data_IF_148270824734
#
_entry.id   IF_148270824734
#
_cell.length_a   1.000
_cell.length_b   1.000
_cell.length_c   1.000
_cell.angle_alpha   90.00
_cell.angle_beta   90.00
_cell.angle_gamma   90.00
#
_symmetry.space_group_name_H-M   'P 1'
#
loop_
_entity.id
_entity.type
_entity.pdbx_description
1 polymer ?
#
# COMPACT_ATOMS: atom_id res chain seq x y z
N UNK A 1 -2.88 -14.43 20.87
CA UNK A 1 -2.55 -12.89 20.97
C UNK A 1 -3.80 -12.14 20.63
N UNK A 2 -4.14 -10.90 21.00
CA UNK A 2 -5.52 -10.26 20.61
C UNK A 2 -4.99 -10.09 19.24
N UNK A 3 -6.46 -9.83 18.70
CA UNK A 3 -6.89 -9.99 16.93
C UNK A 3 -5.98 -8.73 16.61
N UNK A 4 -5.60 -8.50 15.55
CA UNK A 4 -4.87 -7.23 14.92
C UNK A 4 -6.09 -6.77 14.06
N UNK A 5 -6.60 -5.34 14.71
CA UNK A 5 -7.99 -3.94 13.87
C UNK A 5 -7.64 -3.81 12.68
N UNK A 6 -6.12 -3.58 12.80
CA UNK A 6 -5.58 -2.94 11.14
C UNK A 6 -3.94 -2.56 11.38
N UNK A 7 -3.65 -3.37 10.02
CA UNK A 7 -2.20 -3.11 9.52
C UNK A 7 -2.11 -2.26 8.73
N UNK A 8 -1.06 -1.46 9.19
CA UNK A 8 -0.47 -0.09 8.08
C UNK A 8 0.97 -0.35 7.66
N UNK A 9 0.78 -0.06 6.04
CA UNK A 9 1.97 -0.45 5.64
C UNK A 9 2.53 1.24 5.48
N UNK A 10 3.68 1.75 5.90
CA UNK A 10 4.21 2.86 5.37
C UNK A 10 4.57 3.38 4.40
N UNK A 11 4.84 4.03 3.64
CA UNK A 11 5.39 4.59 2.69
C UNK A 11 6.45 5.96 2.62
N UNK A 12 7.17 6.49 2.12
CA UNK A 12 7.90 7.25 2.17
C UNK A 12 7.63 8.58 3.13
N UNK A 13 7.98 9.06 4.22
CA UNK A 13 7.68 9.92 5.39
C UNK A 13 7.06 9.21 6.11
N UNK A 14 6.06 8.10 5.99
CA UNK A 14 6.18 7.68 7.10
C UNK A 14 6.74 5.97 7.72
N UNK A 15 7.68 6.06 8.61
CA UNK A 15 8.74 5.36 9.09
C UNK A 15 8.18 4.44 10.25
N UNK A 16 7.50 5.23 11.10
CA UNK A 16 7.28 4.75 12.22
C UNK A 16 5.43 5.82 12.33
N UNK A 17 4.90 4.56 13.05
CA UNK A 17 3.04 5.15 13.48
C UNK A 17 3.34 6.20 14.71
N UNK A 18 3.36 6.80 14.83
CA UNK A 18 3.20 8.18 15.69
C UNK A 18 1.85 7.95 16.70
N UNK A 19 2.44 7.55 17.96
CA UNK A 19 1.10 7.80 19.42
C UNK A 19 1.21 6.14 19.11
N UNK A 20 1.73 5.27 18.67
CA UNK A 20 1.56 3.70 18.98
C UNK A 20 2.21 3.69 20.37
N UNK A 21 1.13 2.99 21.51
CA UNK A 21 1.57 2.57 22.74
C UNK A 21 1.47 0.92 22.76
N UNK A 22 1.99 0.82 23.90
CA UNK A 22 2.63 -0.79 24.31
C UNK A 22 3.33 -1.68 23.16
N UNK A 23 4.25 -0.99 22.07
CA UNK A 23 4.70 -1.50 21.43
C UNK A 23 5.45 -2.74 21.48
N UNK A 24 5.77 -3.98 20.51
CA UNK A 24 6.72 -4.88 20.33
C UNK A 24 6.74 -5.01 18.90
N UNK A 25 7.96 -5.44 18.79
CA UNK A 25 8.69 -5.68 17.82
C UNK A 25 8.57 -7.18 17.24
N UNK A 26 8.40 -7.45 16.27
CA UNK A 26 8.26 -8.95 15.14
C UNK A 26 9.07 -9.24 14.05
N UNK A 27 9.88 -9.82 14.30
CA UNK A 27 10.67 -10.40 13.36
C UNK A 27 10.07 -11.47 12.40
N UNK A 28 9.88 -12.08 11.22
CA UNK A 28 8.72 -13.05 11.52
C UNK A 28 9.75 -13.69 10.10
N UNK A 29 9.83 -14.78 10.15
CA UNK A 29 10.20 -15.50 9.00
C UNK A 29 8.94 -16.13 7.81
N UNK A 30 9.77 -15.48 7.28
CA UNK A 30 8.44 -15.56 6.04
C UNK A 30 9.30 -16.71 4.70
N UNK A 31 8.53 -17.64 4.23
CA UNK A 31 8.87 -18.71 3.21
C UNK A 31 8.99 -17.63 1.88
N UNK A 32 9.44 -16.39 1.74
CA UNK A 32 9.41 -15.49 0.68
C UNK A 32 10.29 -14.81 0.59
N UNK A 33 11.65 -15.32 2.12
CA UNK A 33 12.36 -14.17 2.52
C UNK A 33 12.22 -13.09 3.29
N UNK A 34 13.16 -12.47 3.52
CA UNK A 34 12.96 -11.17 4.34
C UNK A 34 12.24 -10.03 3.91
N UNK A 35 11.13 -9.63 5.07
CA UNK A 35 10.26 -8.77 5.35
C UNK A 35 11.15 -7.40 4.94
N UNK A 36 10.28 -6.66 4.80
CA UNK A 36 11.75 -4.91 4.57
C UNK A 36 11.84 -4.45 5.93
N UNK A 37 11.33 -4.81 7.15
CA UNK A 37 11.63 -5.26 8.46
C UNK A 37 11.08 -5.54 9.48
N UNK A 38 11.09 -5.53 10.76
CA UNK A 38 9.96 -5.89 11.98
C UNK A 38 8.99 -5.58 11.75
N UNK A 39 7.74 -5.91 12.10
CA UNK A 39 6.32 -5.86 12.21
C UNK A 39 6.40 -5.13 13.59
N UNK A 40 6.10 -3.86 13.59
CA UNK A 40 5.45 -3.47 14.98
C UNK A 40 4.02 -3.49 15.30
N UNK A 41 3.80 -4.34 16.21
CA UNK A 41 2.74 -4.04 16.76
C UNK A 41 2.46 -3.19 18.14
N UNK A 42 1.56 -2.24 18.19
CA UNK A 42 1.33 -1.83 19.68
C UNK A 42 -0.74 -1.02 19.59
N UNK A 43 -1.02 -0.61 20.63
CA UNK A 43 -2.33 -0.12 20.71
C UNK A 43 -2.36 1.36 20.09
N UNK A 44 -3.70 1.86 19.57
CA UNK A 44 -3.37 3.21 19.17
C UNK A 44 -5.48 2.96 19.71
N UNK A 45 -5.30 4.40 20.00
CA UNK A 45 -6.89 4.57 20.23
C UNK A 45 -7.84 3.61 20.71
N UNK A 46 -7.26 2.45 21.92
CA UNK A 46 -8.22 1.28 21.85
C UNK A 46 -8.19 0.07 21.19
N UNK A 47 -7.41 0.09 19.50
CA UNK A 47 -7.55 -0.55 18.82
C UNK A 47 -5.91 -1.42 18.53
N UNK A 48 -5.59 -2.71 18.74
CA UNK A 48 -4.36 -3.27 17.89
C UNK A 48 -4.03 -2.82 16.91
N UNK A 49 -3.31 -2.28 16.23
CA UNK A 49 -2.20 -1.77 15.11
C UNK A 49 -1.17 -3.00 14.77
N UNK A 50 -0.80 -3.06 13.58
CA UNK A 50 0.24 -3.49 13.23
C UNK A 50 0.94 -2.43 11.99
N UNK A 51 1.87 -2.20 12.19
CA UNK A 51 2.71 -1.54 11.42
C UNK A 51 4.18 -1.47 10.22
N UNK A 52 4.49 -1.83 9.34
CA UNK A 52 5.62 -1.70 9.18
C UNK A 52 5.89 -0.86 8.35
N UNK A 53 7.38 -0.46 7.69
CA UNK A 53 7.72 0.56 7.04
C UNK A 53 8.22 -0.15 5.59
N UNK A 54 7.29 -0.09 4.40
CA UNK A 54 7.96 -0.47 2.67
C UNK A 54 9.14 -0.68 3.11
N UNK A 55 9.73 0.36 2.73
CA UNK A 55 10.65 0.71 2.73
C UNK A 55 12.20 0.68 3.39
N UNK A 56 11.77 -0.21 4.99
CA UNK A 56 13.05 -0.31 6.06
C UNK A 56 12.82 1.19 6.57
N UNK A 57 13.26 0.99 7.68
CA UNK A 57 12.83 2.17 8.61
C UNK A 57 13.94 3.10 8.37
N UNK A 58 14.84 2.94 8.18
CA UNK A 58 16.11 3.93 7.28
C UNK A 58 15.83 4.28 5.59
N UNK A 59 14.81 3.54 5.32
CA UNK A 59 14.36 4.40 3.53
C UNK A 59 15.58 3.73 2.78
N UNK A 60 16.25 2.43 2.97
CA UNK A 60 16.95 1.79 2.10
C UNK A 60 16.69 1.27 1.15
N UNK A 61 15.63 0.61 0.53
CA UNK A 61 14.77 -0.27 0.06
C UNK A 61 14.08 0.65 -1.17
N UNK A 62 14.40 0.58 -2.43
CA UNK A 62 14.04 1.17 -3.55
C UNK A 62 12.51 0.21 -3.90
N UNK A 63 11.49 1.02 -4.90
CA UNK A 63 10.62 0.47 -5.12
C UNK A 63 10.33 -1.13 -5.57
N UNK A 64 11.13 -1.11 -6.40
CA UNK A 64 11.43 -2.36 -7.10
C UNK A 64 12.32 -3.64 -6.48
N UNK A 65 12.59 -3.26 -5.18
CA UNK A 65 13.87 -4.19 -4.29
C UNK A 65 12.78 -4.70 -3.08
N UNK A 66 11.79 -4.02 -2.98
CA UNK A 66 10.95 -4.21 -1.63
C UNK A 66 10.26 -5.69 -2.06
N UNK A 67 10.62 -6.77 -0.86
CA UNK A 67 9.85 -7.80 -1.24
C UNK A 67 8.31 -7.67 -0.15
N UNK A 68 7.36 -7.38 -1.26
CA UNK A 68 5.73 -7.10 -1.47
C UNK A 68 5.22 -8.86 -0.60
N UNK A 69 6.19 -9.65 -1.02
CA UNK A 69 5.50 -10.98 -0.33
C UNK A 69 5.51 -11.20 0.60
N UNK A 70 6.82 -10.50 1.21
CA UNK A 70 7.38 -10.85 2.75
C UNK A 70 6.71 -10.17 3.57
N UNK A 71 6.37 -8.90 3.21
CA UNK A 71 5.75 -7.98 3.78
C UNK A 71 4.41 -8.05 4.41
N UNK A 72 3.21 -8.53 2.90
CA UNK A 72 2.14 -8.98 3.23
C UNK A 72 1.70 -10.23 4.09
N UNK A 73 2.65 -11.29 3.68
CA UNK A 73 2.31 -12.27 4.55
C UNK A 73 3.04 -12.42 6.01
N UNK A 74 3.97 -11.51 6.11
CA UNK A 74 4.40 -11.26 7.48
C UNK A 74 3.08 -10.74 8.33
N UNK A 75 2.18 -9.40 7.77
CA UNK A 75 1.42 -8.93 8.26
C UNK A 75 -0.09 -9.82 8.53
N UNK A 76 -0.69 -10.94 7.30
CA UNK A 76 -1.72 -11.77 7.42
C UNK A 76 -1.17 -13.08 8.74
N UNK A 77 0.41 -13.53 8.75
CA UNK A 77 0.71 -14.73 9.24
C UNK A 77 0.81 -13.92 10.90
N UNK A 78 0.76 -12.48 11.01
CA UNK A 78 0.01 -11.79 12.35
C UNK A 78 -1.39 -11.79 13.46
N UNK A 79 -2.04 -12.34 12.29
CA UNK A 79 -3.43 -11.88 12.20
C UNK A 79 -4.15 -10.75 11.36
N UNK A 80 -3.41 -10.52 10.84
CA UNK A 80 -4.30 -8.77 10.27
C UNK A 80 -4.84 -9.01 9.12
N UNK A 81 -6.16 -8.97 8.77
CA UNK A 81 -6.92 -8.88 7.82
C UNK A 81 -7.66 -7.67 7.31
N UNK A 82 -7.27 -6.64 7.92
CA UNK A 82 -7.18 -5.18 7.09
C UNK A 82 -5.76 -4.54 7.44
N UNK A 83 -5.62 -4.04 5.70
CA UNK A 83 -4.11 -3.62 5.62
C UNK A 83 -4.69 -1.74 4.66
N UNK A 84 -4.01 -1.11 5.17
CA UNK A 84 -3.85 0.54 4.68
C UNK A 84 -2.55 0.72 4.07
N UNK A 85 -1.88 0.62 2.69
CA UNK A 85 -1.12 0.89 1.97
C UNK A 85 -1.18 2.59 2.21
N UNK A 86 -0.11 3.14 2.65
CA UNK A 86 0.27 4.65 2.72
C UNK A 86 0.87 4.67 1.45
N UNK A 87 0.67 5.64 0.75
CA UNK A 87 1.53 6.17 -0.44
C UNK A 87 1.98 7.52 -0.77
N UNK A 88 3.38 8.07 -0.77
CA UNK A 88 3.36 9.02 -1.64
C UNK A 88 3.48 9.10 -3.14
N UNK A 89 2.88 9.93 -3.60
CA UNK A 89 2.04 9.81 -5.44
C UNK A 89 2.77 11.04 -5.48
N UNK A 90 2.97 11.44 -7.16
CA UNK A 90 2.25 12.46 -7.77
C UNK A 90 1.02 12.95 -8.30
N UNK A 91 0.53 13.78 -8.14
CA UNK A 91 -1.15 13.87 -9.28
C UNK A 91 -1.08 14.51 -10.37
N UNK A 92 -1.58 13.38 -11.41
CA UNK A 92 -1.73 13.56 -12.74
C UNK A 92 -3.17 14.32 -13.21
N UNK A 93 -4.33 14.33 -12.28
CA UNK A 93 -5.56 15.58 -12.45
C UNK A 93 -5.44 16.58 -12.16
N UNK A 94 -5.89 17.71 -12.03
CA UNK A 94 -5.52 18.87 -11.96
C UNK A 94 -6.01 19.12 -10.64
N UNK A 95 -7.01 18.53 -9.93
CA UNK A 95 -7.45 18.95 -8.73
C UNK A 95 -6.92 18.13 -7.56
N UNK A 96 -5.66 17.47 -7.90
CA UNK A 96 -5.00 16.57 -7.20
C UNK A 96 -3.42 16.67 -6.94
N UNK A 97 -3.43 17.95 -6.60
CA UNK A 97 -1.84 18.69 -6.11
C UNK A 97 -1.34 18.53 -4.70
N UNK A 98 -0.62 18.93 -4.60
CA UNK A 98 0.51 18.79 -3.03
C UNK A 98 -0.61 19.14 -2.18
N UNK A 99 -0.53 18.06 -1.23
CA UNK A 99 -1.13 17.86 0.27
C UNK A 99 -2.44 17.38 0.01
N UNK A 100 -3.23 16.67 -0.68
CA UNK A 100 -4.02 15.96 -1.22
C UNK A 100 -4.09 14.88 -1.01
N UNK A 101 -5.35 14.28 -0.33
CA UNK A 101 -5.43 13.01 0.64
C UNK A 101 -6.44 12.56 -0.36
N UNK A 102 -6.00 11.52 -1.64
CA UNK A 102 -6.82 10.51 -2.13
C UNK A 102 -6.85 9.28 -2.02
N UNK A 103 -7.63 8.84 -1.76
CA UNK A 103 -8.40 7.44 -1.29
C UNK A 103 -8.85 6.19 -3.01
N UNK A 104 -7.96 6.38 -3.37
CA UNK A 104 -8.05 5.87 -4.92
C UNK A 104 -9.22 4.43 -5.31
N UNK A 105 -10.22 4.28 -6.41
CA UNK A 105 -10.78 2.98 -6.38
C UNK A 105 -10.05 1.84 -7.59
N UNK A 106 -9.11 2.69 -9.19
CA UNK A 106 -8.69 1.71 -9.52
C UNK A 106 -7.66 2.09 -9.47
N UNK A 107 -6.55 1.02 -10.20
CA UNK A 107 -5.35 0.96 -10.50
C UNK A 107 -4.78 0.53 -12.46
N UNK A 108 -3.78 0.99 -12.88
CA UNK A 108 -2.75 -0.07 -13.33
C UNK A 108 -1.62 -0.27 -13.65
N UNK A 109 -1.30 -0.89 -13.87
CA UNK A 109 0.14 -1.46 -13.49
C UNK A 109 1.21 -1.41 -14.68
N UNK A 110 2.17 -0.64 -14.78
CA UNK A 110 2.99 -0.24 -15.23
C UNK A 110 4.42 -0.68 -14.88
N UNK A 111 4.59 -1.76 -14.07
CA UNK A 111 5.55 -2.11 -13.36
C UNK A 111 5.62 -3.53 -14.14
N UNK A 112 6.83 -3.75 -14.03
CA UNK A 112 7.98 -5.30 -14.90
C UNK A 112 9.38 -5.87 -14.04
N UNK A 113 9.41 -7.28 -13.82
CA UNK A 113 10.07 -7.62 -13.31
C UNK A 113 9.90 -7.78 -11.50
N UNK A 114 8.97 -7.67 -11.43
CA UNK A 114 8.85 -7.83 -9.95
C UNK A 114 7.92 -9.34 -9.56
N UNK A 115 7.94 -9.49 -8.43
CA UNK A 115 7.34 -11.10 -8.07
C UNK A 115 5.92 -10.36 -7.98
N UNK A 116 4.98 -11.21 -8.52
CA UNK A 116 3.39 -10.29 -8.26
C UNK A 116 2.48 -11.73 -8.23
N UNK A 117 3.18 -12.52 -7.66
CA UNK A 117 2.12 -13.71 -6.75
C UNK A 117 2.49 -14.30 -5.86
N UNK A 118 1.92 -15.70 -5.26
CA UNK A 118 2.62 -16.30 -4.23
C UNK A 118 2.14 -17.59 -4.58
N UNK A 119 1.69 -17.86 -6.02
CA UNK A 119 1.45 -19.37 -6.67
C UNK A 119 2.94 -19.41 -7.71
N UNK A 120 3.77 -18.52 -7.61
CA UNK A 120 4.92 -18.74 -8.30
C UNK A 120 5.98 -19.94 -7.77
N UNK A 121 5.27 -20.28 -6.40
CA UNK A 121 6.25 -21.51 -5.64
C UNK A 121 6.16 -22.92 -6.40
N UNK A 122 7.22 -23.45 -6.54
CA UNK A 122 7.08 -24.83 -6.60
C UNK A 122 5.98 -25.21 -6.23
N UNK A 123 5.20 -26.14 -6.93
CA UNK A 123 4.02 -27.08 -6.38
C UNK A 123 3.04 -25.93 -6.08
N UNK A 124 2.83 -24.97 -5.51
CA UNK A 124 1.55 -23.81 -5.41
C UNK A 124 0.81 -24.26 -6.87
N UNK A 125 -0.34 -23.94 -6.06
CA UNK A 125 -1.25 -23.88 -7.01
C UNK A 125 -2.00 -22.83 -7.34
N UNK A 126 -2.24 -23.20 -8.70
CA UNK A 126 -2.82 -21.36 -9.70
C UNK A 126 -4.28 -20.54 -9.29
N UNK A 127 -3.79 -19.86 -8.40
CA UNK A 127 -4.89 -19.12 -8.21
C UNK A 127 -5.25 -17.85 -9.01
N UNK A 128 -6.59 -17.85 -9.55
CA UNK A 128 -7.04 -16.79 -10.85
C UNK A 128 -8.09 -15.75 -9.68
N UNK A 129 -7.48 -14.85 -8.79
CA UNK A 129 -7.96 -13.82 -8.20
C UNK A 129 -9.17 -12.79 -9.36
N UNK A 130 -10.34 -12.52 -9.14
CA UNK A 130 -11.62 -11.24 -9.72
C UNK A 130 -10.37 -10.25 -9.01
N UNK A 131 -9.67 -9.36 -10.23
CA UNK A 131 -8.74 -8.02 -9.50
C UNK A 131 -9.86 -7.01 -10.21
N UNK A 132 -11.31 -6.91 -10.30
CA UNK A 132 -12.00 -5.81 -10.94
C UNK A 132 -11.95 -4.70 -10.32
N UNK A 133 -12.08 -4.92 -9.18
CA UNK A 133 -12.17 -3.99 -7.63
C UNK A 133 -11.21 -4.25 -6.75
N UNK A 134 -9.83 -3.33 -7.11
CA UNK A 134 -8.59 -3.87 -6.71
C UNK A 134 -8.39 -3.38 -5.36
N UNK A 135 -9.68 -2.32 -4.61
CA UNK A 135 -9.40 -2.02 -3.45
C UNK A 135 -10.75 -2.35 -2.61
N UNK A 136 -10.96 -2.80 -1.80
CA UNK A 136 -11.43 -3.31 -0.56
C UNK A 136 -12.88 -1.81 -0.21
N UNK A 137 -13.93 -1.92 -1.29
CA UNK A 137 -14.98 -0.91 -0.49
C UNK A 137 -14.95 -0.26 0.73
N UNK A 138 -15.48 -1.48 1.34
CA UNK A 138 -15.56 -1.16 2.89
C UNK A 138 -14.84 -0.33 3.32
N UNK A 139 -13.11 -0.77 3.33
CA UNK A 139 -12.06 -0.49 3.84
C UNK A 139 -12.36 1.31 3.54
N UNK A 140 -12.27 1.60 2.11
CA UNK A 140 -12.33 2.66 1.04
C UNK A 140 -13.40 3.75 1.90
N UNK A 141 -14.88 3.44 1.61
CA UNK A 141 -15.38 4.45 2.56
C UNK A 141 -15.35 4.10 4.33
N UNK A 142 -14.58 3.76 4.88
CA UNK A 142 -14.21 4.04 5.95
C UNK A 142 -13.17 5.10 6.29
N UNK A 143 -12.10 4.89 5.15
CA UNK A 143 -10.93 5.90 5.42
C UNK A 143 -11.68 7.48 5.27
N UNK A 144 -12.57 7.28 3.79
CA UNK A 144 -13.03 8.56 3.63
C UNK A 144 -13.99 8.87 4.38
N UNK A 145 -14.71 8.20 5.40
CA UNK A 145 -15.72 8.76 6.37
C UNK A 145 -14.95 9.00 7.57
N UNK A 146 -13.53 8.61 8.14
CA UNK A 146 -12.67 9.12 8.91
C UNK A 146 -11.51 10.14 9.08
N UNK A 147 -11.63 10.86 7.19
CA UNK A 147 -11.12 11.73 6.81
C UNK A 147 -11.86 12.89 6.92
N UNK A 148 -13.22 12.75 7.12
CA UNK A 148 -14.38 13.69 7.22
C UNK A 148 -14.85 14.01 8.56
N UNK A 149 -14.81 13.37 9.23
CA UNK A 149 -14.64 12.85 10.90
C UNK A 149 -13.56 13.86 11.49
N UNK A 150 -12.05 13.70 10.82
CA UNK A 150 -10.96 14.18 11.19
C UNK A 150 -11.08 16.15 11.20
N UNK A 151 -11.77 16.63 9.98
CA UNK A 151 -11.92 17.76 9.15
C UNK A 151 -10.84 17.59 7.93
N UNK A 152 -10.67 16.72 7.37
CA UNK A 152 -9.41 16.57 6.64
C UNK A 152 -10.31 16.15 4.87
N UNK A 153 -9.94 16.83 4.37
CA UNK A 153 -10.19 17.19 2.59
C UNK A 153 -9.54 16.03 2.17
N UNK A 154 -10.74 14.83 1.57
CA UNK A 154 -10.29 13.94 1.38
C UNK A 154 -10.97 13.53 -0.28
N UNK A 155 -10.07 13.20 -1.45
CA UNK A 155 -10.99 13.10 -2.70
C UNK A 155 -11.16 11.67 -2.71
N UNK A 156 -12.43 10.90 -3.09
CA UNK A 156 -13.24 9.56 -3.11
C UNK A 156 -12.74 9.22 -4.59
N UNK A 157 -12.16 8.31 -5.20
CA UNK A 157 -11.95 7.59 -6.34
C UNK A 157 -10.59 8.62 -6.61
N UNK A 158 -10.89 7.59 -8.21
CA UNK A 158 -9.00 7.96 -8.95
C UNK A 158 -8.16 6.74 -9.16
N UNK A 159 -7.83 6.81 -10.76
CA UNK A 159 -6.92 5.92 -10.94
C UNK A 159 -5.59 5.85 -10.40
N UNK A 160 -5.06 4.82 -10.27
CA UNK A 160 -3.57 4.97 -9.64
C UNK A 160 -2.80 4.28 -10.69
N UNK A 161 -2.00 4.69 -11.09
CA UNK A 161 -0.94 4.00 -11.99
C UNK A 161 0.49 4.17 -11.22
N UNK A 162 0.62 2.27 -11.30
CA UNK A 162 1.78 1.96 -10.11
C UNK A 162 3.16 1.81 -11.33
N UNK A 163 4.42 2.55 -11.03
CA UNK A 163 5.34 2.56 -11.91
C UNK A 163 6.42 1.84 -11.57
N UNK A 164 7.73 1.92 -12.46
CA UNK A 164 8.58 0.91 -11.48
C UNK A 164 9.64 1.49 -10.60
N UNK A 165 9.80 2.72 -10.92
CA UNK A 165 10.69 3.51 -10.58
C UNK A 165 11.86 2.98 -10.26
N UNK A 166 13.08 3.56 -9.15
CA UNK A 166 13.08 4.47 -8.52
C UNK A 166 13.21 5.59 -9.00
N UNK A 167 13.53 5.59 -10.71
CA UNK A 167 13.09 7.21 -11.31
C UNK A 167 12.06 8.00 -11.65
N UNK A 168 11.91 8.67 -11.26
CA UNK A 168 10.73 9.44 -12.09
C UNK A 168 10.23 9.73 -13.25
N UNK A 169 9.04 9.92 -13.46
CA UNK A 169 8.22 9.38 -14.71
C UNK A 169 8.89 10.78 -16.08
N UNK A 170 9.15 10.20 -17.29
CA UNK A 170 9.27 11.97 -18.30
C UNK A 170 7.82 12.12 -18.09
N UNK A 171 8.19 13.29 -18.90
CA UNK A 171 6.53 14.20 -19.28
C UNK A 171 5.88 13.42 -20.32
N UNK A 172 6.57 12.47 -21.52
CA UNK A 172 5.81 11.98 -22.02
C UNK A 172 5.56 10.99 -21.58
N UNK A 173 6.12 10.33 -20.53
CA UNK A 173 5.30 8.73 -19.66
C UNK A 173 3.77 9.49 -19.06
N UNK A 174 4.37 10.64 -18.55
CA UNK A 174 2.73 11.48 -17.26
C UNK A 174 1.70 11.18 -18.67
N UNK A 175 2.20 12.04 -19.72
CA UNK A 175 0.95 12.09 -20.95
C UNK A 175 0.40 11.59 -21.31
N UNK A 176 1.04 10.20 -21.57
CA UNK A 176 0.21 8.69 -21.94
C UNK A 176 -0.17 8.11 -20.78
N UNK A 177 0.11 7.94 -19.42
CA UNK A 177 -0.82 7.57 -18.44
C UNK A 177 -1.90 8.55 -17.88
N UNK A 178 -2.46 9.89 -18.67
CA UNK A 178 -3.02 10.32 -18.24
C UNK A 178 -4.14 10.19 -19.60
N UNK A 179 -3.85 10.10 -20.69
CA UNK A 179 -4.81 9.17 -21.62
C UNK A 179 -5.19 7.92 -21.74
N UNK A 180 -4.42 7.26 -20.43
CA UNK A 180 -4.85 5.54 -19.92
C UNK A 180 -5.77 5.77 -18.93
N UNK A 181 -5.85 6.55 -18.06
CA UNK A 181 -7.04 7.84 -17.60
C UNK A 181 -6.66 7.47 -16.21
N UNK A 182 -5.29 7.61 -15.52
CA UNK A 182 -4.50 7.30 -14.81
C UNK A 182 -4.34 9.14 -13.39
N UNK A 183 -5.27 9.10 -12.87
CA UNK A 183 -5.56 10.46 -12.09
C UNK A 183 -3.90 10.51 -11.12
N UNK A 184 -3.54 9.41 -10.11
CA UNK A 184 -2.31 9.45 -10.07
C UNK A 184 -0.55 8.80 -10.21
N UNK A 185 0.33 8.69 -10.04
CA UNK A 185 1.02 8.07 -10.20
C UNK A 185 2.02 7.84 -8.59
N UNK A 186 2.32 6.74 -8.68
CA UNK A 186 3.48 6.16 -7.81
C UNK A 186 4.30 4.74 -8.01
N UNK A 187 4.82 4.63 -7.16
CA UNK A 187 5.69 3.37 -7.39
C UNK A 187 5.29 1.97 -6.64
N UNK A 188 4.52 2.27 -5.42
CA UNK A 188 4.00 0.57 -4.71
C UNK A 188 2.69 0.07 -4.68
N UNK A 189 2.01 0.82 -5.07
CA UNK A 189 0.61 0.22 -5.50
C UNK A 189 0.28 -1.16 -6.08
N UNK A 190 1.29 -1.35 -6.73
CA UNK A 190 1.36 -3.17 -7.28
C UNK A 190 2.84 -3.63 -6.71
N UNK A 191 3.11 -4.90 -6.67
CA UNK A 191 2.13 -5.92 -6.69
C UNK A 191 1.84 -5.68 -5.13
N UNK A 192 1.34 -4.81 -4.37
CA UNK A 192 1.28 -4.73 -2.96
C UNK A 192 -0.82 -5.50 -2.85
N UNK A 193 -1.39 -4.40 -3.58
CA UNK A 193 -2.73 -4.85 -3.77
C UNK A 193 -2.91 -6.10 -4.31
N UNK A 194 -2.52 -6.96 -5.46
CA UNK A 194 -2.55 -7.83 -6.21
C UNK A 194 -2.55 -9.24 -5.28
N UNK A 195 -1.23 -9.02 -4.29
CA UNK A 195 -0.74 -9.66 -3.36
C UNK A 195 -1.77 -9.63 -1.76
N UNK A 196 -2.28 -8.68 -1.49
CA UNK A 196 -3.36 -8.72 -0.57
C UNK A 196 -4.58 -9.17 -0.61
N UNK A 197 -5.05 -9.19 -2.47
CA UNK A 197 -5.96 -9.74 -2.80
C UNK A 197 -5.79 -11.30 -2.89
N UNK A 198 -5.14 -11.87 -3.24
CA UNK A 198 -3.95 -13.59 -2.95
C UNK A 198 -4.90 -13.87 -1.83
N UNK A 199 -4.45 -13.24 -0.73
CA UNK A 199 -4.47 -13.67 0.61
C UNK A 199 -5.86 -12.86 1.60
N UNK A 200 -6.71 -12.77 0.07
CA UNK A 200 -7.61 -12.45 1.31
C UNK A 200 -7.76 -11.04 1.83
N UNK A 201 -6.98 -10.06 2.29
CA UNK A 201 -7.25 -9.02 2.89
C UNK A 201 -7.56 -7.83 2.40
N UNK A 202 -8.82 -7.49 3.05
CA UNK A 202 -9.08 -5.82 2.39
C UNK A 202 -8.15 -5.24 2.80
N UNK A 203 -7.77 -4.80 1.74
CA UNK A 203 -6.54 -3.47 1.41
C UNK A 203 -7.31 -2.17 0.56
N UNK A 204 -6.59 -1.35 1.02
CA UNK A 204 -7.04 0.03 0.90
C UNK A 204 -5.48 1.12 0.38
N UNK A 205 -5.56 2.04 -0.62
CA UNK A 205 -5.01 2.28 -0.88
C UNK A 205 -4.93 4.10 0.13
N UNK A 206 -4.06 4.36 0.83
CA UNK A 206 -3.92 6.22 1.08
C UNK A 206 -3.24 6.58 0.73
N UNK A 207 -3.44 7.26 -0.65
CA UNK A 207 -2.35 8.29 -1.60
C UNK A 207 -2.35 9.70 -0.90
N UNK A 208 -1.08 9.94 -0.40
CA UNK A 208 -0.52 11.74 -0.21
C UNK A 208 -0.29 12.34 -1.47
N UNK A 209 -0.88 13.13 -2.07
CA UNK A 209 -0.01 13.88 -3.07
C UNK A 209 1.00 14.68 -2.65
N UNK A 210 2.16 14.63 -3.42
CA UNK A 210 3.55 14.80 -2.54
C UNK A 210 3.66 16.16 -3.91
N UNK A 211 3.79 15.86 -4.88
CA UNK A 211 4.24 16.46 -5.87
C UNK A 211 3.05 17.04 -7.26
N UNK A 212 2.88 17.75 -8.14
CA UNK A 212 2.28 17.17 -9.49
C UNK A 212 3.33 16.34 -10.33
N UNK A 213 2.90 15.46 -10.96
CA UNK A 213 3.65 14.67 -11.94
C UNK A 213 4.15 15.48 -13.03
#
# INVERSE_FOLDING_TARGET
MSAIDLAVIGGSGLYNFPGLENTTRHAVDTPYGPASGDVVLGDFAGKRIAFLARHGESHTLPPHRVNYRANLWALHSLGARRVIGVNAVGGIRGDMGPRVIVVPDQLIDYTHGRVTSFCDMDGAEVKHIDFSEPYTESLRVSLLAAARAAGIAAIGGGCYGATQGPRLETRAEIARMKRDGCDLVGMTGMPEAALARELELEYACLALVANFA
#
